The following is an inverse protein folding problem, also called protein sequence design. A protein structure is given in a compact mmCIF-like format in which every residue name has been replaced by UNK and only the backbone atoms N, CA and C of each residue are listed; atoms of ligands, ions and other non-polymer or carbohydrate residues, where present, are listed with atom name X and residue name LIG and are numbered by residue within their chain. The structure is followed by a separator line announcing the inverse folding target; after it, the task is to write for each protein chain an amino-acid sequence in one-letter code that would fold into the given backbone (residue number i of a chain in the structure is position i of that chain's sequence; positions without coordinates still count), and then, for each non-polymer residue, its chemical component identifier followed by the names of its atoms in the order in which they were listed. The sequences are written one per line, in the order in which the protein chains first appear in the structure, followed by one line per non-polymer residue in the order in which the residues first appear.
data_IF_126325518081
#
_entry.id   IF_126325518081
#
_cell.length_a   1.000
_cell.length_b   1.000
_cell.length_c   1.000
_cell.angle_alpha   90.00
_cell.angle_beta   90.00
_cell.angle_gamma   90.00
#
_symmetry.space_group_name_H-M   'P 1'
#
loop_
_entity.id
_entity.type
_entity.pdbx_description
1 polymer ?
#
# COMPACT_ATOMS: atom_id res chain seq x y z
N UNK A 1 -12.35 -8.75 -8.42
CA UNK A 1 -11.14 -9.14 -8.15
C UNK A 1 -11.15 -10.03 -6.88
N UNK A 2 -12.27 -10.44 -5.63
CA UNK A 2 -12.60 -11.12 -4.54
C UNK A 2 -11.32 -10.97 -3.08
N UNK A 3 -10.82 -9.49 -3.94
CA UNK A 3 -9.67 -9.27 -3.07
C UNK A 3 -10.75 -8.45 -2.13
N UNK A 4 -10.13 -8.29 -0.16
CA UNK A 4 -11.18 -7.23 0.52
C UNK A 4 -10.24 -6.23 1.07
N UNK A 5 -11.01 -5.33 1.94
CA UNK A 5 -10.43 -4.22 2.33
C UNK A 5 -9.15 -4.07 2.55
N UNK A 6 -9.07 -5.06 3.75
CA UNK A 6 -7.33 -4.84 3.99
C UNK A 6 -6.09 -5.63 2.77
N UNK A 7 -6.95 -6.20 1.99
CA UNK A 7 -5.90 -6.55 0.84
C UNK A 7 -5.63 -5.06 -0.21
N UNK A 8 -6.87 -4.38 -0.18
CA UNK A 8 -6.70 -3.22 -1.22
C UNK A 8 -5.58 -2.20 0.00
N UNK A 9 -5.85 -2.42 0.73
CA UNK A 9 -5.03 -0.91 1.88
C UNK A 9 -3.86 -1.53 1.89
N UNK A 10 -3.05 -2.93 2.09
CA UNK A 10 -1.80 -3.52 1.81
C UNK A 10 -1.22 -3.37 0.65
N UNK A 11 -2.12 -3.86 -0.83
CA UNK A 11 -1.55 -3.85 -2.18
C UNK A 11 -1.60 -2.08 -2.75
N UNK A 12 -1.93 -1.06 -1.94
CA UNK A 12 -1.60 0.25 -1.75
C UNK A 12 -0.47 0.72 -1.75
N UNK A 13 0.30 -0.07 -0.62
CA UNK A 13 1.67 -0.14 -0.23
C UNK A 13 2.84 0.15 -0.90
N UNK A 14 1.64 -0.87 -2.09
CA UNK A 14 3.48 -1.37 -3.65
C UNK A 14 3.83 0.11 -3.87
N UNK A 15 2.98 1.69 -3.52
CA UNK A 15 3.76 2.44 -3.68
C UNK A 15 5.19 2.69 -3.28
N UNK A 16 5.43 2.61 -2.05
CA UNK A 16 6.93 2.57 -1.68
C UNK A 16 7.82 2.28 -2.53
N UNK A 17 7.63 1.51 -4.07
CA UNK A 17 8.80 1.16 -4.66
C UNK A 17 8.38 1.94 -6.50
N UNK A 18 7.80 2.69 -6.14
CA UNK A 18 7.16 3.35 -7.54
C UNK A 18 8.07 5.17 -7.40
N UNK A 19 8.49 5.19 -8.58
CA UNK A 19 8.52 6.70 -9.06
C UNK A 19 7.78 7.01 -9.84
N UNK A 20 6.64 8.37 -9.70
CA UNK A 20 6.08 8.70 -10.91
C UNK A 20 7.10 9.42 -11.94
N UNK A 21 6.69 9.25 -12.77
CA UNK A 21 7.59 9.90 -14.01
C UNK A 21 7.25 11.49 -14.06
N UNK A 22 5.83 11.84 -13.71
CA UNK A 22 5.75 13.22 -13.44
C UNK A 22 5.51 13.54 -12.39
N UNK A 23 5.54 13.47 -11.33
CA UNK A 23 5.08 14.48 -9.87
C UNK A 23 5.95 13.42 -8.73
N UNK A 24 7.20 12.53 -9.28
CA UNK A 24 8.14 12.14 -7.76
C UNK A 24 7.55 10.95 -7.42
N UNK A 25 8.43 10.73 -6.08
CA UNK A 25 8.43 9.44 -5.63
C UNK A 25 7.16 9.78 -4.46
N UNK A 26 6.81 8.90 -3.93
CA UNK A 26 6.03 8.60 -2.52
C UNK A 26 6.90 8.30 -1.33
N UNK A 27 8.16 7.92 -1.12
CA UNK A 27 8.69 7.63 -0.26
C UNK A 27 10.40 8.68 -0.28
N UNK A 28 10.97 8.87 0.51
CA UNK A 28 12.10 9.36 0.27
C UNK A 28 13.18 8.32 -0.35
N UNK A 29 12.74 7.14 -0.48
CA UNK A 29 14.21 6.11 -0.42
C UNK A 29 12.94 4.66 -1.40
N UNK A 30 13.09 5.05 -2.95
CA UNK A 30 11.89 4.51 -3.41
C UNK A 30 12.35 3.34 -3.72
N UNK A 31 13.63 2.92 -3.21
CA UNK A 31 14.29 1.65 -3.27
C UNK A 31 14.17 0.83 -2.48
N UNK A 32 13.30 0.79 -1.11
CA UNK A 32 13.46 0.07 0.17
C UNK A 32 12.43 -0.39 -0.09
N UNK A 33 12.22 -1.47 0.19
CA UNK A 33 10.72 -2.02 0.17
C UNK A 33 10.28 -2.07 2.21
N UNK A 34 9.84 -0.59 2.50
CA UNK A 34 8.93 -0.78 3.80
C UNK A 34 8.09 0.08 4.16
N UNK A 35 7.03 0.26 4.89
CA UNK A 35 6.45 0.95 5.77
C UNK A 35 6.06 2.06 5.70
N UNK A 36 6.83 2.96 4.89
CA UNK A 36 6.70 4.28 4.94
C UNK A 36 6.07 5.01 4.15
N UNK A 37 5.33 4.23 3.39
CA UNK A 37 4.23 4.76 2.67
C UNK A 37 2.83 5.49 3.71
N UNK A 38 2.82 4.46 4.71
CA UNK A 38 1.66 4.76 5.68
C UNK A 38 1.74 6.06 6.67
N UNK A 39 3.29 6.50 6.95
CA UNK A 39 3.31 7.92 7.74
C UNK A 39 2.71 8.77 7.36
N UNK A 40 2.01 9.18 6.20
CA UNK A 40 1.50 10.09 6.03
C UNK A 40 1.90 10.97 5.23
N UNK A 41 1.57 12.34 5.60
CA UNK A 41 2.05 13.58 4.10
C UNK A 41 3.37 14.23 4.68
N UNK A 42 4.14 13.87 3.57
CA UNK A 42 5.64 14.33 3.95
C UNK A 42 5.87 15.32 2.93
N UNK A 43 6.44 16.75 3.02
CA UNK A 43 6.73 17.69 2.19
C UNK A 43 8.42 17.14 1.40
N UNK A 44 7.45 17.42 -0.27
CA UNK A 44 8.00 16.49 -1.14
C UNK A 44 8.29 15.41 -1.64
N UNK A 45 6.67 14.80 -0.91
CA UNK A 45 6.41 13.11 -1.52
C UNK A 45 5.25 13.19 -2.30
N UNK A 46 4.66 12.70 -3.18
CA UNK A 46 3.21 12.83 -3.88
C UNK A 46 2.59 12.04 -2.92
N UNK A 47 1.19 11.94 -2.83
CA UNK A 47 0.01 11.44 -2.34
C UNK A 47 -1.08 11.76 -3.41
N UNK A 48 -1.39 10.77 -4.11
CA UNK A 48 -2.72 10.35 -4.89
C UNK A 48 -4.03 11.03 -4.62
N UNK A 49 -5.27 11.35 -5.30
CA UNK A 49 -6.03 11.32 -4.75
C UNK A 49 -6.85 10.20 -4.11
N UNK A 50 -6.40 9.02 -4.40
CA UNK A 50 -6.44 7.84 -4.02
C UNK A 50 -5.69 7.59 -2.57
N UNK A 51 -4.41 7.93 -2.68
CA UNK A 51 -3.60 7.84 -1.55
C UNK A 51 -4.66 7.95 -0.60
N UNK A 52 -4.84 9.76 -0.28
CA UNK A 52 -5.94 10.07 0.94
C UNK A 52 -6.96 9.92 0.79
N UNK A 53 -8.27 8.84 0.43
CA UNK A 53 -8.73 7.93 0.12
C UNK A 53 -8.45 7.32 1.19
N UNK A 54 -7.90 6.59 1.36
CA UNK A 54 -7.18 5.49 2.23
C UNK A 54 -6.89 6.13 3.57
N UNK A 55 -6.69 7.47 3.95
CA UNK A 55 -6.74 8.33 5.02
C UNK A 55 -8.28 8.43 5.73
N UNK A 56 -8.97 8.61 4.59
CA UNK A 56 -10.79 9.76 5.20
C UNK A 56 -11.54 8.09 5.30
N UNK A 57 -11.78 7.55 4.73
CA UNK A 57 -12.27 6.27 4.45
C UNK A 57 -12.14 5.51 6.27
N UNK A 58 -13.23 5.46 6.91
CA UNK A 58 -13.17 5.03 8.31
C UNK A 58 -13.27 3.17 8.53
N UNK A 59 -13.26 2.91 7.44
CA UNK A 59 -12.94 1.56 7.10
C UNK A 59 -11.18 1.03 6.99
N UNK A 60 -10.49 1.80 5.95
CA UNK A 60 -9.57 1.78 5.86
C UNK A 60 -8.56 2.44 6.56
N UNK A 61 -9.11 3.61 7.40
CA UNK A 61 -8.11 4.53 8.01
C UNK A 61 -7.21 3.58 9.14
N UNK A 62 -7.71 2.68 10.10
CA UNK A 62 -7.82 1.76 10.86
C UNK A 62 -6.34 0.89 9.88
N UNK A 63 -6.61 0.23 9.24
CA UNK A 63 -5.49 -0.31 8.11
C UNK A 63 -4.28 0.66 8.03
N UNK A 64 -4.78 1.94 7.90
CA UNK A 64 -2.98 2.60 7.12
C UNK A 64 -2.35 2.68 8.55
N UNK A 65 -3.51 2.84 9.87
CA UNK A 65 -2.62 3.44 11.07
C UNK A 65 -1.73 2.37 11.60
N UNK A 66 -2.49 0.74 11.56
CA UNK A 66 -2.08 -0.30 11.25
C UNK A 66 -0.18 -0.81 10.60
N UNK A 67 -0.48 -0.18 10.00
CA UNK A 67 0.49 -1.00 8.64
C UNK A 67 1.61 0.14 9.32
N UNK A 68 1.28 1.62 9.47
CA UNK A 68 2.54 2.62 9.61
C UNK A 68 3.01 2.35 10.97
N UNK A 69 2.08 1.54 12.33
CA UNK A 69 2.98 1.41 13.41
C UNK A 69 3.16 0.02 13.43
N UNK A 70 3.38 -0.84 12.65
CA UNK A 70 3.68 -2.42 12.80
C UNK A 70 3.97 -2.94 11.21
N UNK A 71 5.49 -2.82 10.81
CA UNK A 71 5.82 -3.41 9.48
C UNK A 71 5.45 -4.54 9.25
N UNK A 72 6.14 -5.30 10.44
CA UNK A 72 5.73 -7.29 10.07
C UNK A 72 4.55 -7.28 9.71
N UNK A 73 3.30 -6.70 9.90
CA UNK A 73 1.69 -6.92 10.17
C UNK A 73 1.69 -6.40 8.41
N UNK A 74 2.39 -5.42 8.32
CA UNK A 74 2.02 -4.82 7.07
C UNK A 74 2.75 -5.89 5.46
N UNK A 75 4.12 -6.42 6.01
CA UNK A 75 4.70 -7.06 5.18
C UNK A 75 3.44 -8.61 4.82
N UNK A 76 3.38 -9.26 6.15
CA UNK A 76 2.27 -10.28 5.59
C UNK A 76 1.59 -10.16 5.41
N UNK A 77 0.33 -9.19 5.26
CA UNK A 77 -0.62 -9.17 4.55
C UNK A 77 -0.32 -8.68 3.32
N UNK A 78 0.58 -7.72 2.74
CA UNK A 78 1.41 -7.59 1.47
C UNK A 78 1.48 -8.92 0.47
N UNK A 79 2.11 -9.63 1.23
CA UNK A 79 2.57 -11.18 0.71
C UNK A 79 1.54 -11.82 0.21
N UNK A 80 0.58 -11.61 1.29
CA UNK A 80 -0.89 -12.60 0.94
C UNK A 80 -1.39 -11.83 -0.24
N UNK A 81 -2.10 -10.69 0.31
CA UNK A 81 -2.75 -9.87 -0.95
C UNK A 81 -1.92 -9.81 -2.41
N UNK A 82 -0.82 -10.00 -2.51
CA UNK A 82 0.03 -9.55 -3.41
C UNK A 82 -0.06 -11.12 -4.90
N UNK A 83 0.24 -12.54 -3.51
CA UNK A 83 -0.13 -13.88 -3.83
C UNK A 83 -1.77 -13.67 -4.71
N UNK A 84 -2.62 -13.46 -4.12
CA UNK A 84 -3.64 -13.77 -4.44
C UNK A 84 -4.06 -12.89 -5.86
N UNK A 85 -3.83 -11.70 -5.42
CA UNK A 85 -3.57 -10.55 -6.68
C UNK A 85 -3.17 -11.47 -8.33
N UNK A 86 -1.65 -12.09 -7.68
CA UNK A 86 -0.49 -12.69 -9.14
C UNK A 86 -1.65 -14.15 -9.40
N UNK A 87 -2.42 -14.46 -9.03
CA UNK A 87 -2.71 -15.88 -9.23
C UNK A 87 -4.60 -15.57 -9.58
N UNK A 88 -4.91 -14.41 -9.39
CA UNK A 88 -5.89 -14.48 -9.91
C UNK A 88 -6.72 -14.66 -11.53
N UNK A 89 -7.26 -15.35 -11.64
CA UNK A 89 -7.67 -16.29 -13.12
C UNK A 89 -6.91 -17.48 -13.53
N UNK A 90 -5.91 -17.91 -12.61
CA UNK A 90 -5.38 -19.31 -12.26
C UNK A 90 -6.63 -19.91 -11.69
N UNK A 91 -6.59 -21.39 -12.39
CA UNK A 91 -7.12 -22.53 -11.99
C UNK A 91 -5.99 -23.46 -11.99
N UNK A 92 -6.07 -24.02 -10.64
CA UNK A 92 -5.19 -25.45 -10.48
C UNK A 92 -6.19 -26.69 -11.27
N UNK A 93 -5.55 -27.14 -12.21
CA UNK A 93 -7.01 -28.29 -13.30
C UNK A 93 -7.04 -29.72 -12.03
#
# INVERSE_FOLDING_TARGET
MGLGDKDIVALSGGHILKHSSFEGPWTTNPLIFDNSYFYGDKEGLIQLPSDKALLEDPVFRPLVEKYAADEDAFFADYAKAHLQLSEIGFAED
#
